data_IF_672210677408
#
_entry.id   IF_672210677408
#
_cell.length_a   1.000
_cell.length_b   1.000
_cell.length_c   1.000
_cell.angle_alpha   90.00
_cell.angle_beta   90.00
_cell.angle_gamma   90.00
#
_symmetry.space_group_name_H-M   'P 1'
#
loop_
_entity.id
_entity.type
_entity.pdbx_description
1 polymer ?
#
# COMPACT_ATOMS: atom_id res chain seq x y z
N UNK A 1 10.23 27.29 -37.91
CA UNK A 1 9.66 26.69 -36.59
C UNK A 1 9.00 25.22 -36.33
N UNK A 2 9.94 23.99 -36.97
CA UNK A 2 9.86 23.13 -36.68
C UNK A 2 10.69 22.64 -35.43
N UNK A 3 12.35 23.76 -35.50
CA UNK A 3 12.43 23.20 -33.63
C UNK A 3 11.96 23.65 -32.13
N UNK A 4 10.93 24.96 -32.43
CA UNK A 4 10.09 24.86 -31.35
C UNK A 4 9.41 23.95 -31.19
N UNK A 5 8.47 23.46 -31.86
CA UNK A 5 7.55 22.65 -31.56
C UNK A 5 8.35 21.49 -31.46
N UNK A 6 9.32 21.24 -32.15
CA UNK A 6 10.30 19.77 -31.57
C UNK A 6 10.98 19.67 -30.01
N UNK A 7 11.11 20.99 -29.36
CA UNK A 7 11.29 21.27 -28.04
C UNK A 7 10.10 21.35 -27.29
N UNK A 8 8.71 21.43 -27.77
CA UNK A 8 7.62 21.81 -27.00
C UNK A 8 7.28 20.07 -26.78
N UNK A 9 7.39 19.47 -28.06
CA UNK A 9 7.10 17.67 -27.75
C UNK A 9 8.37 16.79 -26.82
N UNK A 10 9.66 17.58 -27.03
CA UNK A 10 10.29 16.63 -25.88
C UNK A 10 9.89 17.03 -24.54
N UNK A 11 10.08 18.12 -24.39
CA UNK A 11 9.24 18.78 -22.92
C UNK A 11 8.25 18.17 -22.67
N UNK A 12 6.93 17.60 -23.40
CA UNK A 12 5.99 17.06 -22.77
C UNK A 12 6.08 15.54 -22.66
N UNK A 13 7.14 14.61 -23.57
CA UNK A 13 7.60 13.52 -23.40
C UNK A 13 8.40 13.27 -21.58
N UNK A 14 9.03 14.32 -21.69
CA UNK A 14 9.67 14.29 -19.98
C UNK A 14 8.81 14.48 -19.38
N UNK A 15 7.64 15.10 -19.14
CA UNK A 15 7.12 15.51 -17.98
C UNK A 15 5.97 13.99 -18.03
N UNK A 16 5.69 13.52 -19.14
CA UNK A 16 4.65 11.82 -19.13
C UNK A 16 5.90 10.84 -18.21
N UNK A 17 7.02 11.19 -19.07
CA UNK A 17 7.67 10.30 -18.34
C UNK A 17 8.23 10.07 -16.88
N UNK A 18 8.03 11.40 -16.48
CA UNK A 18 8.35 12.08 -14.66
C UNK A 18 6.78 11.70 -13.84
N UNK A 19 5.57 11.63 -14.88
CA UNK A 19 4.41 11.27 -14.32
C UNK A 19 4.63 9.37 -14.45
N UNK A 20 4.94 9.07 -15.05
CA UNK A 20 5.30 7.67 -15.20
C UNK A 20 5.54 6.57 -14.65
N UNK A 21 6.72 7.49 -14.02
CA UNK A 21 7.80 6.90 -13.03
C UNK A 21 7.05 7.31 -11.76
N UNK A 22 6.41 8.65 -11.39
CA UNK A 22 6.17 8.74 -9.95
C UNK A 22 4.40 7.57 -10.03
N UNK A 23 4.06 7.25 -10.84
CA UNK A 23 3.02 6.25 -10.75
C UNK A 23 3.55 5.04 -10.53
N UNK A 24 4.47 4.47 -10.99
CA UNK A 24 5.32 3.39 -10.91
C UNK A 24 6.06 3.00 -9.32
N UNK A 25 6.74 4.29 -8.77
CA UNK A 25 7.34 3.77 -7.46
C UNK A 25 5.95 4.21 -6.83
N UNK A 26 5.04 4.41 -6.52
CA UNK A 26 3.76 4.57 -6.01
C UNK A 26 3.02 3.18 -6.06
N UNK A 27 3.19 2.33 -7.56
CA UNK A 27 2.63 1.23 -7.67
C UNK A 27 3.31 0.01 -6.56
N UNK A 28 4.77 0.00 -7.01
CA UNK A 28 5.74 -0.63 -6.45
C UNK A 28 5.84 -0.83 -4.93
N UNK A 29 5.42 0.66 -3.92
CA UNK A 29 5.11 0.57 -2.68
C UNK A 29 3.93 -0.02 -2.35
N UNK A 30 2.96 0.02 -3.14
CA UNK A 30 1.49 -0.94 -2.47
C UNK A 30 1.77 -2.44 -2.95
N UNK A 31 2.36 -2.84 -3.98
CA UNK A 31 2.78 -4.19 -4.18
C UNK A 31 3.73 -5.22 -3.61
N UNK A 32 4.83 -4.17 -2.81
CA UNK A 32 5.67 -4.65 -1.95
C UNK A 32 5.00 -4.64 -0.60
N UNK A 33 4.24 -3.69 -0.45
CA UNK A 33 3.57 -3.99 1.18
C UNK A 33 2.79 -5.35 1.02
N UNK A 34 1.72 -5.48 -0.13
CA UNK A 34 0.36 -6.06 -0.36
C UNK A 34 1.32 -7.55 -0.33
N UNK A 35 2.99 -8.01 -0.93
CA UNK A 35 3.23 -9.28 -0.83
C UNK A 35 3.92 -9.41 0.59
N UNK A 36 4.57 -8.56 0.98
CA UNK A 36 4.86 -8.84 2.43
C UNK A 36 4.12 -9.35 3.47
N UNK A 37 2.42 -9.11 3.52
CA UNK A 37 1.25 -8.67 3.90
C UNK A 37 0.81 -10.68 3.92
N UNK A 38 1.03 -11.19 2.78
CA UNK A 38 0.62 -12.35 2.25
C UNK A 38 1.70 -13.32 2.63
N UNK A 39 2.64 -12.36 2.38
CA UNK A 39 4.35 -13.79 3.36
C UNK A 39 3.54 -13.55 4.73
N UNK A 40 3.31 -12.81 5.36
CA UNK A 40 3.17 -12.48 7.18
C UNK A 40 1.72 -13.91 7.22
N UNK A 41 0.65 -13.28 6.63
CA UNK A 41 -0.12 -14.07 6.54
C UNK A 41 -0.01 -15.84 6.36
N UNK A 42 0.21 -16.25 5.56
CA UNK A 42 1.17 -17.44 5.65
C UNK A 42 1.84 -17.95 7.05
N UNK A 43 2.95 -16.93 7.39
CA UNK A 43 3.31 -17.38 8.80
C UNK A 43 2.51 -17.31 10.10
N UNK A 44 1.89 -16.69 9.94
CA UNK A 44 0.27 -16.62 10.85
C UNK A 44 -0.68 -15.88 10.74
N UNK A 45 -2.24 -16.22 10.62
CA UNK A 45 -3.10 -16.19 10.30
C UNK A 45 -3.83 -14.82 11.58
N UNK A 46 -3.73 -15.25 12.66
CA UNK A 46 -4.84 -14.93 13.87
C UNK A 46 -3.99 -13.74 14.70
N UNK A 47 -2.42 -13.16 14.19
CA UNK A 47 -1.76 -12.43 14.72
C UNK A 47 -2.04 -11.15 13.39
N UNK A 48 -1.85 -10.23 14.11
CA UNK A 48 -1.57 -8.89 13.38
C UNK A 48 -0.43 -8.91 12.78
N UNK A 49 -0.17 -8.02 11.37
CA UNK A 49 1.24 -8.34 11.37
C UNK A 49 2.51 -7.38 12.14
N UNK A 50 2.34 -6.54 12.38
CA UNK A 50 3.22 -5.70 13.50
C UNK A 50 3.34 -6.26 14.20
N UNK A 51 2.32 -7.26 15.01
CA UNK A 51 3.08 -8.40 15.88
C UNK A 51 4.02 -9.05 15.51
N UNK A 52 3.66 -9.95 14.01
CA UNK A 52 4.53 -10.42 14.02
C UNK A 52 5.76 -10.39 13.12
N UNK A 53 5.81 -8.75 12.64
CA UNK A 53 7.13 -8.92 12.30
C UNK A 53 8.10 -8.17 13.43
N UNK A 54 7.62 -7.77 14.74
CA UNK A 54 8.69 -7.82 15.79
C UNK A 54 8.59 -8.65 16.54
N UNK A 55 8.44 -10.16 16.11
CA UNK A 55 8.69 -11.52 17.19
C UNK A 55 9.30 -12.04 17.29
N UNK A 56 10.20 -11.84 17.67
CA UNK A 56 11.62 -12.52 17.89
C UNK A 56 11.80 -14.27 17.24
N UNK A 57 10.47 -14.93 17.85
CA UNK A 57 10.12 -16.39 16.97
C UNK A 57 10.48 -16.62 15.64
N UNK A 58 10.09 -15.31 14.88
CA UNK A 58 10.14 -15.16 13.71
C UNK A 58 11.29 -14.67 12.95
N UNK A 59 12.35 -14.45 13.84
CA UNK A 59 13.53 -13.97 13.52
C UNK A 59 13.73 -13.89 11.42
N UNK A 60 13.98 -15.31 11.30
CA UNK A 60 15.16 -15.54 10.17
C UNK A 60 14.27 -16.03 8.78
N UNK A 61 12.89 -16.29 9.14
CA UNK A 61 11.71 -15.54 8.11
C UNK A 61 11.05 -14.47 8.06
N UNK A 62 11.56 -13.41 8.84
CA UNK A 62 10.92 -12.03 8.68
C UNK A 62 12.21 -11.81 7.87
N UNK A 63 13.86 -12.21 8.39
CA UNK A 63 14.85 -11.08 7.80
C UNK A 63 14.78 -11.70 6.10
N UNK A 64 14.20 -13.00 5.83
CA UNK A 64 14.07 -13.44 4.79
C UNK A 64 12.68 -12.53 3.79
N UNK A 65 11.56 -12.60 4.22
CA UNK A 65 10.41 -11.82 3.94
C UNK A 65 10.76 -10.44 3.31
N UNK A 66 11.56 -9.94 4.46
CA UNK A 66 12.17 -8.24 4.07
C UNK A 66 13.39 -7.87 3.53
N UNK A 67 14.04 -9.05 3.88
CA UNK A 67 15.47 -8.92 3.06
C UNK A 67 16.52 -7.98 3.95
N UNK A 68 16.32 -7.69 4.76
CA UNK A 68 16.49 -6.67 6.07
C UNK A 68 17.35 -7.77 7.04
N UNK A 69 18.29 -6.87 7.93
CA UNK A 69 18.03 -7.42 9.47
C UNK A 69 17.17 -7.18 9.95
N UNK A 70 17.15 -7.92 11.10
CA UNK A 70 15.42 -8.69 12.01
C UNK A 70 15.38 -6.87 12.92
N UNK A 71 16.78 -6.32 13.48
CA UNK A 71 16.48 -5.22 13.72
C UNK A 71 16.21 -3.91 13.18
N UNK A 72 16.41 -3.88 11.57
CA UNK A 72 16.07 -2.88 11.00
C UNK A 72 14.24 -2.90 10.30
N UNK A 73 13.90 -4.27 10.56
CA UNK A 73 12.61 -4.42 9.86
C UNK A 73 11.39 -3.63 10.69
N UNK A 74 10.99 -3.11 11.85
CA UNK A 74 9.72 -2.82 12.17
C UNK A 74 10.00 -1.20 11.80
N UNK A 75 11.05 -0.57 11.89
CA UNK A 75 11.42 0.85 11.21
C UNK A 75 11.28 0.40 9.72
N UNK A 76 11.44 -0.25 8.69
CA UNK A 76 10.92 -0.36 7.50
C UNK A 76 9.36 -0.47 7.51
N UNK A 77 8.99 -1.85 8.27
CA UNK A 77 7.54 -1.86 8.25
C UNK A 77 6.68 -0.81 8.21
N UNK A 78 7.09 0.28 9.25
CA UNK A 78 5.80 1.41 9.80
C UNK A 78 6.30 2.62 8.52
N UNK A 79 7.84 2.36 7.85
CA UNK A 79 7.62 3.40 6.56
C UNK A 79 7.14 3.00 5.39
N UNK A 80 7.38 1.64 5.28
CA UNK A 80 6.42 1.43 3.68
C UNK A 80 5.10 1.59 4.21
N UNK A 81 4.44 1.61 5.50
CA UNK A 81 3.08 0.96 5.59
C UNK A 81 2.71 2.90 5.82
N UNK A 82 3.33 3.34 6.61
CA UNK A 82 2.76 4.88 6.25
C UNK A 82 2.96 5.68 4.93
N UNK A 83 3.95 5.17 3.99
CA UNK A 83 4.26 5.38 2.13
C UNK A 83 3.05 4.90 1.66
N UNK A 84 2.49 3.40 1.41
CA UNK A 84 1.42 3.19 0.86
C UNK A 84 0.30 4.22 1.53
N UNK A 85 -0.34 4.09 2.47
CA UNK A 85 -1.49 5.18 3.30
C UNK A 85 -1.27 6.57 2.97
N UNK A 86 -0.50 7.06 2.66
CA UNK A 86 -0.58 7.94 1.53
C UNK A 86 -0.73 8.40 -0.11
N UNK A 87 -0.45 7.21 -0.07
CA UNK A 87 -1.07 7.13 -1.67
C UNK A 87 -2.80 6.35 -1.88
N UNK A 88 -2.96 5.35 -1.20
CA UNK A 88 -4.48 4.77 -0.80
C UNK A 88 -5.25 5.56 -0.25
N UNK A 89 -6.83 4.54 -0.61
CA UNK A 89 -8.00 5.78 0.19
C UNK A 89 -7.65 5.19 1.79
N UNK A 90 -8.28 5.87 2.24
CA UNK A 90 -8.37 5.91 3.85
C UNK A 90 -9.27 4.59 4.17
N UNK A 91 -10.13 3.77 3.08
CA UNK A 91 -10.94 2.47 3.49
C UNK A 91 -10.17 1.26 3.88
N UNK A 92 -8.74 1.76 2.91
CA UNK A 92 -8.12 0.42 2.66
C UNK A 92 -6.93 0.56 3.17
N UNK A 93 -6.80 1.60 4.87
CA UNK A 93 -5.74 1.24 5.75
C UNK A 93 -6.10 0.24 6.98
N UNK A 94 -7.44 -0.48 6.63
CA UNK A 94 -8.41 -1.27 7.91
C UNK A 94 -7.16 -2.42 8.82
N UNK A 95 -6.59 -2.91 7.80
CA UNK A 95 -5.23 -4.15 8.25
C UNK A 95 -4.20 -3.98 8.64
N UNK A 96 -3.64 -2.59 8.63
CA UNK A 96 -2.41 -2.43 8.45
C UNK A 96 -1.50 -1.44 9.84
N UNK A 97 -2.94 -0.74 10.29
CA UNK A 97 -2.38 0.16 11.88
C UNK A 97 -3.25 -0.34 12.88
N UNK A 98 -3.68 -1.31 12.69
CA UNK A 98 -4.16 -1.73 14.07
C UNK A 98 -5.63 -0.76 15.02
N UNK A 99 -5.90 0.22 14.15
CA UNK A 99 -6.58 1.03 14.55
C UNK A 99 -8.35 0.61 14.30
N UNK A 100 -8.67 0.96 15.34
CA UNK A 100 -10.65 0.81 15.10
C UNK A 100 -10.86 2.16 14.30
N UNK A 101 -11.51 1.83 13.44
CA UNK A 101 -11.98 2.82 12.41
C UNK A 101 -13.17 3.35 13.38
N UNK A 102 -13.62 4.63 13.10
CA UNK A 102 -14.76 5.68 13.67
C UNK A 102 -16.10 4.55 13.51
N UNK A 103 -17.27 4.34 14.18
CA UNK A 103 -18.16 3.59 13.59
C UNK A 103 -19.14 4.54 13.15
N UNK A 104 -19.16 4.66 11.72
CA UNK A 104 -20.05 5.37 11.06
C UNK A 104 -20.69 5.22 9.75
N UNK A 105 -20.91 3.97 9.33
CA UNK A 105 -21.51 3.36 8.21
C UNK A 105 -22.37 1.94 8.84
N UNK A 106 -23.29 2.32 9.24
CA UNK A 106 -24.63 1.27 9.60
C UNK A 106 -25.43 1.95 8.42
N UNK A 107 -25.42 3.22 8.19
CA UNK A 107 -26.49 3.91 6.81
C UNK A 107 -26.38 3.96 5.77
N UNK A 108 -25.06 3.23 5.14
CA UNK A 108 -25.12 3.94 3.75
C UNK A 108 -25.68 2.41 2.99
N UNK A 109 -25.52 1.04 3.71
CA UNK A 109 -26.09 -0.05 2.97
C UNK A 109 -26.96 -0.65 2.44
N UNK A 110 -28.22 0.54 3.15
CA UNK A 110 -29.33 -0.19 2.86
C UNK A 110 -30.01 1.01 1.40
N UNK A 111 -29.58 2.07 1.11
CA UNK A 111 -29.83 2.72 0.34
C UNK A 111 -29.05 2.16 -0.86
N UNK A 112 -28.18 1.85 -0.66
CA UNK A 112 -27.72 1.24 -2.11
C UNK A 112 -27.82 0.08 -2.97
N UNK A 113 -28.87 -0.90 -2.00
CA UNK A 113 -29.07 -1.97 -2.11
C UNK A 113 -30.85 -1.97 -2.59
N UNK A 114 -31.18 -1.05 -2.00
CA UNK A 114 -32.90 -1.13 -2.86
C UNK A 114 -32.54 -0.15 -3.91
N UNK A 115 -31.58 0.19 -4.74
CA UNK A 115 -31.64 0.86 -6.60
C UNK A 115 -31.50 0.06 -7.36
N UNK A 116 -30.68 -1.17 -6.87
CA UNK A 116 -30.07 -2.09 -8.14
C UNK A 116 -30.90 -3.72 -7.93
N UNK A 117 -32.52 -3.30 -7.26
CA UNK A 117 -33.79 -4.48 -7.20
C UNK A 117 -34.80 -4.00 -8.06
N UNK A 118 -34.75 -2.25 -8.65
CA UNK A 118 -35.44 -2.19 -9.48
C UNK A 118 -35.83 -1.58 -10.64
N UNK A 119 -34.59 -2.34 -11.31
CA UNK A 119 -34.23 -2.77 -13.16
C UNK A 119 -34.29 -4.58 -13.43
#
# INVERSE_FOLDING_TARGET
>A
MYKKEIKKMHQRVRMYSDKTNKLFLKLYDIEKLDFIKYKLSELNSDRSYRQIASDVQYKDQLEYIFDLPFDEIESAYVAMVYRRNAIVHKYTMRQWSGEKVPIEIKRITRKTRAAWQLN
#
